data_IF_241981235709
#
_entry.id   IF_241981235709
#
_cell.length_a   1.000
_cell.length_b   1.000
_cell.length_c   1.000
_cell.angle_alpha   90.00
_cell.angle_beta   90.00
_cell.angle_gamma   90.00
#
_symmetry.space_group_name_H-M   'P 1'
#
loop_
_entity.id
_entity.type
_entity.pdbx_description
1 polymer ?
#
# COMPACT_ATOMS: atom_id res chain seq x y z
N UNK A 1 -4.95 -31.59 -10.88
CA UNK A 1 -5.56 -30.32 -10.25
C UNK A 1 -5.66 -29.69 -11.65
N UNK A 2 -6.90 -29.60 -12.06
CA UNK A 2 -7.31 -28.58 -13.29
C UNK A 2 -6.41 -27.02 -12.93
N UNK A 3 -5.81 -26.76 -13.73
CA UNK A 3 -5.08 -25.40 -14.33
C UNK A 3 -6.47 -24.56 -14.65
N UNK A 4 -6.51 -23.80 -13.76
CA UNK A 4 -7.54 -22.28 -13.71
C UNK A 4 -6.87 -21.45 -14.57
N UNK A 5 -7.34 -21.95 -16.06
CA UNK A 5 -6.88 -20.38 -16.64
C UNK A 5 -7.73 -19.29 -16.85
N UNK A 6 -6.65 -18.33 -15.87
CA UNK A 6 -7.04 -17.43 -15.30
C UNK A 6 -6.85 -16.09 -16.18
N UNK A 7 -7.72 -15.47 -16.63
CA UNK A 7 -8.75 -14.95 -17.89
C UNK A 7 -8.22 -13.08 -17.09
N UNK A 8 -6.90 -13.19 -17.93
CA UNK A 8 -6.36 -11.77 -18.68
C UNK A 8 -7.65 -10.36 -18.57
N UNK A 9 -7.45 -9.36 -18.12
CA UNK A 9 -8.23 -8.31 -18.10
C UNK A 9 -7.02 -7.03 -18.97
N UNK A 10 -7.68 -6.82 -19.99
CA UNK A 10 -7.18 -5.88 -20.75
C UNK A 10 -8.23 -4.77 -20.89
N UNK A 11 -8.39 -3.30 -20.30
CA UNK A 11 -9.00 -2.81 -20.59
C UNK A 11 -9.21 -1.73 -21.97
N UNK A 12 -7.71 -1.88 -22.44
CA UNK A 12 -7.24 -0.80 -23.93
C UNK A 12 -6.45 -1.68 -23.76
N UNK A 13 -6.21 -1.62 -25.61
CA UNK A 13 -5.46 -2.48 -25.85
C UNK A 13 -3.72 -1.99 -26.06
N UNK A 14 -3.54 -3.35 -25.73
CA UNK A 14 -1.64 -2.86 -25.36
C UNK A 14 -1.19 -2.41 -24.34
N UNK A 15 -2.08 -1.85 -23.61
CA UNK A 15 -2.01 -1.41 -22.10
C UNK A 15 -2.32 -2.57 -20.85
N UNK A 16 -1.05 -3.12 -19.91
CA UNK A 16 -1.40 -3.79 -19.12
C UNK A 16 -2.27 -2.61 -18.14
N UNK A 17 -3.41 -3.39 -17.47
CA UNK A 17 -4.05 -3.17 -16.03
C UNK A 17 -3.00 -2.86 -15.39
N UNK A 18 -3.08 -1.75 -14.37
CA UNK A 18 -1.98 -1.27 -13.21
C UNK A 18 -2.53 -0.52 -12.11
N UNK A 19 -2.23 -0.63 -11.04
CA UNK A 19 -2.13 0.42 -10.43
C UNK A 19 -0.57 1.52 -10.47
N UNK A 20 -1.39 3.00 -10.27
CA UNK A 20 -0.20 4.07 -10.55
C UNK A 20 1.18 3.95 -9.11
N UNK A 21 2.25 3.44 -10.08
CA UNK A 21 3.29 3.97 -9.14
C UNK A 21 3.44 2.34 -9.08
N UNK A 22 3.23 1.56 -8.96
CA UNK A 22 3.29 -0.18 -9.06
C UNK A 22 3.94 -0.82 -10.20
N UNK A 23 5.05 -0.22 -10.65
CA UNK A 23 5.31 -1.25 -11.64
C UNK A 23 6.30 -2.29 -11.69
N UNK A 24 7.03 -2.60 -10.67
CA UNK A 24 6.92 -3.78 -9.61
C UNK A 24 6.12 -4.20 -8.54
N UNK A 25 5.37 -5.15 -8.06
CA UNK A 25 4.45 -5.93 -7.36
C UNK A 25 4.64 -7.45 -7.09
N UNK A 26 4.12 -7.68 -6.33
CA UNK A 26 3.98 -9.26 -6.40
C UNK A 26 2.37 -9.43 -6.50
N UNK A 27 2.00 -8.43 -6.66
CA UNK A 27 0.81 -8.54 -7.45
C UNK A 27 0.57 -8.25 -8.80
N UNK A 28 0.01 -9.34 -9.57
CA UNK A 28 0.15 -9.49 -11.02
C UNK A 28 -1.90 -8.93 -11.44
N UNK A 29 -1.93 -7.49 -11.71
CA UNK A 29 -2.84 -6.68 -11.85
C UNK A 29 -3.89 -7.53 -13.11
N UNK A 30 -3.06 -7.97 -14.34
CA UNK A 30 -3.98 -8.51 -15.22
C UNK A 30 -4.76 -9.93 -14.87
N UNK A 31 -4.72 -10.23 -13.54
CA UNK A 31 -5.94 -11.24 -13.37
C UNK A 31 -6.79 -10.68 -12.36
N UNK A 32 -8.18 -10.70 -12.30
CA UNK A 32 -9.42 -10.28 -11.79
C UNK A 32 -8.97 -10.59 -9.81
N UNK A 33 -8.13 -11.88 -9.74
CA UNK A 33 -8.03 -11.91 -7.92
C UNK A 33 -7.54 -10.26 -7.56
N UNK A 34 -6.50 -10.09 -8.07
CA UNK A 34 -5.83 -8.63 -7.58
C UNK A 34 -6.87 -7.69 -7.41
N UNK A 35 -7.78 -7.30 -8.30
CA UNK A 35 -9.15 -6.40 -8.23
C UNK A 35 -9.74 -6.95 -7.05
N UNK A 36 -9.99 -7.89 -6.64
CA UNK A 36 -11.12 -8.49 -5.37
C UNK A 36 -10.34 -7.46 -4.13
N UNK A 37 -11.73 -7.37 -3.44
CA UNK A 37 -11.73 -6.64 -2.02
C UNK A 37 -10.41 -6.86 -1.32
N UNK A 38 -10.16 -7.99 -0.82
CA UNK A 38 -9.23 -8.13 -0.37
C UNK A 38 -7.48 -7.57 -0.73
N UNK A 39 -7.07 -7.81 -2.10
CA UNK A 39 -5.92 -7.14 -2.42
C UNK A 39 -6.44 -5.93 -2.65
N UNK A 40 -7.25 -5.70 -3.36
CA UNK A 40 -7.72 -3.60 -3.47
C UNK A 40 -7.26 -2.89 -2.55
N UNK A 41 -7.79 -3.53 -1.44
CA UNK A 41 -8.09 -2.85 -0.67
C UNK A 41 -6.69 -2.44 0.27
N UNK A 42 -5.60 -3.25 -0.07
CA UNK A 42 -4.34 -2.83 0.25
C UNK A 42 -3.26 -2.24 -0.39
N UNK A 43 -3.69 -2.23 -1.87
CA UNK A 43 -2.70 -2.05 -2.93
C UNK A 43 -3.20 -0.48 -2.81
N UNK A 44 -4.43 -0.19 -3.15
CA UNK A 44 -4.73 0.78 -3.74
C UNK A 44 -4.49 2.20 -2.91
N UNK A 45 -4.05 2.05 -1.63
CA UNK A 45 -3.44 2.91 -0.72
C UNK A 45 -2.44 3.74 -1.01
N UNK A 46 -1.37 2.35 -1.07
CA UNK A 46 -0.10 2.64 -1.76
C UNK A 46 0.05 3.18 -3.18
N UNK A 47 -0.89 3.16 -3.96
CA UNK A 47 -1.00 3.41 -5.42
C UNK A 47 -1.58 5.46 -4.94
N UNK A 48 -2.28 5.74 -4.03
CA UNK A 48 -2.88 6.77 -4.05
C UNK A 48 -1.40 7.91 -3.39
N UNK A 49 -0.87 6.94 -2.30
CA UNK A 49 0.55 7.62 -2.11
C UNK A 49 1.62 7.59 -3.08
N UNK A 50 1.66 7.32 -4.06
CA UNK A 50 2.31 7.26 -5.10
C UNK A 50 2.08 8.68 -6.09
N UNK A 51 0.71 8.80 -6.23
CA UNK A 51 -0.17 9.17 -7.06
C UNK A 51 0.15 10.79 -6.58
N UNK A 52 -0.23 10.50 -5.37
CA UNK A 52 0.28 12.07 -4.06
C UNK A 52 1.40 12.76 -4.40
N UNK A 53 2.27 12.13 -4.28
CA UNK A 53 3.95 12.32 -4.98
C UNK A 53 4.05 12.37 -6.24
N UNK A 54 3.17 12.15 -7.03
CA UNK A 54 3.82 12.90 -8.48
C UNK A 54 3.01 14.04 -8.62
N UNK A 55 2.05 14.35 -7.98
CA UNK A 55 1.46 15.92 -7.50
C UNK A 55 2.35 16.88 -6.54
N UNK A 56 3.69 16.57 -6.27
CA UNK A 56 4.80 17.13 -4.89
C UNK A 56 3.59 17.46 -3.93
N UNK A 57 2.59 16.29 -3.51
CA UNK A 57 1.68 16.64 -2.60
C UNK A 57 1.92 15.29 -1.20
N UNK A 58 1.67 15.72 -0.33
CA UNK A 58 2.75 15.19 1.03
C UNK A 58 0.83 14.40 1.88
N UNK A 59 1.04 13.11 2.14
CA UNK A 59 0.11 12.74 3.17
C UNK A 59 -0.05 13.07 4.42
N UNK A 60 -1.40 13.46 4.82
CA UNK A 60 -1.59 13.62 6.18
C UNK A 60 -1.00 12.84 6.72
N UNK A 61 -0.61 13.27 8.14
CA UNK A 61 0.37 12.34 9.12
C UNK A 61 -0.10 12.61 10.67
N UNK A 62 -0.71 11.92 11.37
CA UNK A 62 -1.48 12.10 12.66
C UNK A 62 -0.66 11.19 13.65
N UNK A 63 -0.20 12.19 14.27
CA UNK A 63 1.02 11.56 15.49
C UNK A 63 0.82 12.34 16.86
N UNK A 64 1.21 12.06 17.47
CA UNK A 64 1.44 12.82 19.11
C UNK A 64 2.49 13.97 19.28
N UNK A 65 2.61 14.77 19.86
CA UNK A 65 3.34 16.04 20.48
C UNK A 65 4.01 15.41 21.54
N UNK A 66 4.84 16.06 22.09
CA UNK A 66 5.68 15.98 23.56
C UNK A 66 4.80 15.85 24.70
N UNK A 67 3.62 16.51 24.61
CA UNK A 67 2.55 16.15 25.33
C UNK A 67 1.27 15.19 25.28
N UNK A 68 1.53 14.67 24.44
CA UNK A 68 0.60 13.46 23.67
C UNK A 68 -1.03 13.84 23.23
N UNK A 69 -0.72 15.22 22.77
CA UNK A 69 -1.94 15.77 22.21
C UNK A 69 -1.53 15.15 20.93
N UNK A 70 -2.82 14.64 20.02
CA UNK A 70 -2.87 14.56 18.69
C UNK A 70 -2.36 16.02 18.16
N UNK A 71 -1.73 15.45 17.26
CA UNK A 71 -1.88 16.84 16.02
C UNK A 71 -1.40 16.41 14.71
N UNK A 72 -1.88 17.01 13.65
CA UNK A 72 -1.69 16.62 12.19
C UNK A 72 -0.54 17.64 11.61
N UNK A 73 0.46 16.70 10.99
CA UNK A 73 1.53 16.93 10.13
C UNK A 73 1.01 16.55 8.75
N UNK A 74 2.82 16.83 8.23
CA UNK A 74 2.63 15.74 7.08
C UNK A 74 3.55 15.17 6.78
N UNK A 75 3.66 13.99 5.67
CA UNK A 75 4.84 13.21 5.55
C UNK A 75 5.36 13.12 4.67
N UNK A 76 6.62 13.07 4.06
CA UNK A 76 6.42 12.74 1.99
C UNK A 76 6.45 11.58 1.90
N UNK A 77 5.77 11.04 0.76
CA UNK A 77 5.89 9.52 0.18
C UNK A 77 7.35 8.86 0.43
N UNK A 78 8.31 9.92 0.18
CA UNK A 78 9.74 8.78 0.55
C UNK A 78 10.13 8.53 2.25
N UNK A 79 9.55 9.70 2.84
CA UNK A 79 9.83 9.10 4.44
C UNK A 79 8.65 8.23 4.69
N UNK A 80 7.45 8.14 4.04
CA UNK A 80 6.79 7.05 4.82
C UNK A 80 7.01 5.87 3.91
N UNK A 81 7.62 5.39 3.12
CA UNK A 81 7.62 4.36 2.16
C UNK A 81 9.36 3.51 2.17
N UNK A 82 9.93 4.49 2.57
CA UNK A 82 11.11 4.42 2.85
C UNK A 82 12.53 4.72 1.30
N UNK A 83 11.60 5.14 0.15
CA UNK A 83 11.76 5.10 -1.21
C UNK A 83 10.95 5.82 -1.72
N UNK A 84 11.47 6.41 -3.00
CA UNK A 84 10.74 6.90 -3.88
C UNK A 84 10.12 6.23 -4.31
N UNK A 85 8.51 6.29 -4.05
CA UNK A 85 7.33 4.90 -5.01
C UNK A 85 7.53 5.07 -6.40
N UNK A 86 8.01 5.83 -7.50
CA UNK A 86 8.08 6.17 -8.35
C UNK A 86 9.28 5.54 -9.23
N UNK A 87 10.31 4.94 -8.43
CA UNK A 87 11.46 4.57 -8.63
C UNK A 87 11.20 3.20 -9.51
N UNK A 88 12.39 2.81 -10.32
CA UNK A 88 12.87 1.74 -11.13
C UNK A 88 13.34 0.68 -10.03
N UNK A 89 13.33 1.08 -8.75
CA UNK A 89 13.81 0.29 -7.67
C UNK A 89 12.85 0.15 -6.67
N UNK A 90 11.87 0.31 -6.58
CA UNK A 90 10.62 0.93 -5.87
C UNK A 90 9.79 -1.01 -6.44
N UNK A 91 10.25 -1.55 -5.00
CA UNK A 91 8.77 -3.25 -5.46
C UNK A 91 7.98 -2.93 -4.35
N UNK A 92 7.12 -3.01 -4.35
CA UNK A 92 5.41 -3.58 -3.66
C UNK A 92 5.34 -4.75 -3.99
N UNK A 93 5.78 -5.09 -2.34
CA UNK A 93 5.59 -6.74 -2.14
C UNK A 93 4.65 -6.38 -0.69
N UNK A 94 3.05 -7.24 -1.08
CA UNK A 94 2.19 -7.68 -0.30
C UNK A 94 2.07 -9.10 0.02
N UNK A 95 1.62 -8.88 1.14
CA UNK A 95 1.18 -10.36 2.41
C UNK A 95 2.49 -10.60 2.57
N UNK A 96 3.69 -9.93 2.99
CA UNK A 96 5.21 -10.49 3.08
C UNK A 96 5.39 -10.47 4.49
N UNK A 97 6.82 -10.93 4.46
CA UNK A 97 7.80 -11.27 5.93
C UNK A 97 8.26 -9.60 5.68
N UNK A 98 8.76 -9.38 6.93
CA UNK A 98 9.51 -8.11 7.30
C UNK A 98 10.83 -8.16 8.04
N UNK A 99 11.85 -9.05 7.29
CA UNK A 99 13.10 -8.96 7.80
C UNK A 99 13.59 -8.72 9.08
N UNK A 100 13.15 -7.43 9.37
CA UNK A 100 13.55 -6.69 10.29
C UNK A 100 13.20 -7.14 11.49
N UNK A 101 11.66 -7.71 11.47
CA UNK A 101 11.03 -7.97 12.84
C UNK A 101 10.92 -9.51 12.77
N UNK A 102 11.56 -10.32 11.50
CA UNK A 102 11.32 -11.64 11.66
C UNK A 102 12.10 -12.45 13.11
N UNK A 103 13.43 -12.03 13.05
CA UNK A 103 14.01 -12.22 14.33
C UNK A 103 13.22 -11.94 15.86
N UNK A 104 12.14 -11.61 16.06
CA UNK A 104 11.43 -11.44 17.55
C UNK A 104 10.27 -12.63 17.40
N UNK A 105 10.15 -13.32 16.21
CA UNK A 105 8.59 -14.60 16.34
C UNK A 105 9.80 -15.76 16.44
N UNK A 106 8.73 -15.98 17.99
CA UNK A 106 9.75 -17.47 18.78
C UNK A 106 8.70 -18.70 17.64
N UNK A 107 7.20 -18.64 16.95
CA UNK A 107 6.52 -19.43 16.52
C UNK A 107 6.75 -19.87 15.01
N UNK A 108 6.85 -21.03 14.84
CA UNK A 108 7.37 -21.29 13.36
C UNK A 108 6.53 -21.02 12.33
N UNK A 109 5.05 -20.53 12.42
CA UNK A 109 4.46 -19.40 11.53
C UNK A 109 5.23 -17.85 11.57
N UNK A 110 5.50 -17.09 10.76
CA UNK A 110 5.69 -15.65 10.85
C UNK A 110 4.43 -15.21 10.22
N UNK A 111 4.21 -14.14 10.87
CA UNK A 111 2.89 -12.86 10.61
C UNK A 111 3.38 -12.58 9.36
N UNK A 112 2.60 -12.62 8.44
CA UNK A 112 3.09 -11.29 6.85
C UNK A 112 2.53 -9.61 7.48
N UNK A 113 2.87 -8.95 7.02
CA UNK A 113 2.84 -7.35 7.05
C UNK A 113 1.79 -7.29 5.38
N UNK A 114 0.60 -6.22 5.71
CA UNK A 114 -0.10 -6.57 4.51
C UNK A 114 0.84 -5.49 3.30
N UNK A 115 2.18 -4.57 3.72
CA UNK A 115 3.11 -4.18 2.72
C UNK A 115 3.89 -3.80 3.16
N UNK A 116 5.15 -4.97 2.53
CA UNK A 116 6.30 -4.36 2.60
C UNK A 116 7.22 -3.72 1.24
N UNK A 117 7.69 -2.36 1.63
CA UNK A 117 8.55 -2.01 0.23
C UNK A 117 9.96 -2.48 0.35
N UNK A 118 10.48 -2.44 -0.78
CA UNK A 118 11.85 -3.54 -1.17
C UNK A 118 12.54 -2.62 -2.21
N UNK A 119 13.28 -2.59 -1.95
CA UNK A 119 14.68 -1.29 -2.84
C UNK A 119 14.99 -2.99 -3.80
N UNK A 120 14.73 -2.87 -5.06
CA UNK A 120 15.12 -4.17 -5.85
C UNK A 120 16.62 -4.21 -6.62
N UNK A 121 17.31 -3.16 -6.03
CA UNK A 121 18.83 -3.28 -6.77
C UNK A 121 19.58 -4.04 -5.41
N UNK A 122 19.30 -3.53 -3.93
CA UNK A 122 20.03 -4.05 -2.80
C UNK A 122 19.27 -5.22 -2.46
N UNK A 123 17.88 -5.28 -2.38
CA UNK A 123 17.11 -6.34 -1.82
C UNK A 123 16.77 -6.27 -0.30
N UNK A 124 16.89 -4.75 0.01
CA UNK A 124 16.89 -4.64 1.28
C UNK A 124 15.17 -4.21 1.46
N UNK A 125 14.58 -4.62 2.65
CA UNK A 125 13.27 -3.85 3.01
C UNK A 125 13.93 -2.53 3.72
N UNK A 126 12.79 -1.24 3.01
CA UNK A 126 12.32 -0.37 3.00
C UNK A 126 11.69 0.16 4.19
N UNK A 127 10.77 -0.39 4.41
CA UNK A 127 9.33 0.27 5.20
C UNK A 127 8.61 -1.12 5.00
N UNK A 128 7.54 -1.42 6.49
CA UNK A 128 6.55 -2.52 6.48
C UNK A 128 5.19 -1.56 6.88
N UNK A 129 4.12 -1.53 6.29
CA UNK A 129 2.77 -0.82 6.64
C UNK A 129 2.13 -1.39 6.51
N UNK A 130 1.32 -2.01 7.55
CA UNK A 130 -0.26 -2.55 7.53
C UNK A 130 -1.25 -1.14 7.08
N UNK A 131 -2.07 -1.49 6.50
CA UNK A 131 -2.88 -1.04 5.21
C UNK A 131 -4.59 -1.23 5.56
N UNK A 132 -4.72 -0.19 6.35
CA UNK A 132 -6.80 -0.08 6.77
C UNK A 132 -7.12 0.76 5.22
N UNK A 133 -7.99 0.12 4.55
CA UNK A 133 -8.86 1.45 3.55
C UNK A 133 -10.18 1.98 4.29
N UNK A 134 -10.35 2.48 4.81
CA UNK A 134 -11.92 3.10 5.28
C UNK A 134 -12.29 4.08 4.52
N UNK A 135 -13.18 4.11 4.41
CA UNK A 135 -14.57 5.11 3.86
C UNK A 135 -15.19 5.58 4.56
N UNK A 136 -15.42 7.14 4.39
CA UNK A 136 -15.99 8.34 4.94
C UNK A 136 -17.48 8.76 3.85
N UNK A 137 -18.33 8.83 4.23
CA UNK A 137 -18.59 8.63 5.75
C UNK A 137 -18.73 7.07 6.15
N UNK A 138 -18.98 7.33 7.46
CA UNK A 138 -19.39 5.47 7.85
C UNK A 138 -20.29 5.54 8.38
N UNK A 139 -20.92 4.33 9.43
CA UNK A 139 -22.56 4.61 9.85
C UNK A 139 -22.80 5.38 10.87
N UNK A 140 -21.45 5.85 11.76
CA UNK A 140 -21.32 7.12 12.11
C UNK A 140 -21.36 8.53 11.88
N UNK A 141 -20.69 8.95 10.93
CA UNK A 141 -21.25 10.01 10.38
C UNK A 141 -22.17 10.41 8.98
N UNK A 142 -22.35 9.29 8.30
CA UNK A 142 -23.14 9.18 7.28
C UNK A 142 -24.72 10.39 7.17
N UNK A 143 -25.12 10.86 8.39
CA UNK A 143 -26.35 11.92 8.68
C UNK A 143 -26.07 12.89 8.86
N UNK A 144 -24.50 13.29 9.13
CA UNK A 144 -23.96 14.60 9.20
C UNK A 144 -23.22 15.29 8.12
N UNK A 145 -23.36 16.53 8.34
CA UNK A 145 -22.88 17.77 7.07
C UNK A 145 -21.95 17.58 7.00
N UNK A 146 -21.00 17.23 5.70
CA UNK A 146 -19.69 17.44 5.04
C UNK A 146 -18.68 18.18 6.00
N UNK A 147 -18.54 19.24 6.73
CA UNK A 147 -18.01 20.15 7.48
C UNK A 147 -18.03 19.06 8.99
N UNK A 148 -18.53 18.66 9.05
CA UNK A 148 -18.39 17.38 10.55
C UNK A 148 -17.42 15.83 9.79
N UNK A 149 -17.45 15.82 8.95
CA UNK A 149 -16.38 14.88 8.50
C UNK A 149 -15.08 14.74 8.91
#
# INVERSE_FOLDING_TARGET
>A
MAKTNKQTIQLIDGVDPGLFGQKYSSRDYRYEDSWGKNQFNSSFPASLVAYMSSKNMSPVFICTNKNNEIVHKYISAIDLLGIDPLSEDAYYDYEAGYYPYEQYYTANRKEKIDLVMINRSTQSPMSGLEVKLTTLPDNTTKDLPDAEY
#
